data_IF_277993238663
#
_entry.id   IF_277993238663
#
_cell.length_a   1.000
_cell.length_b   1.000
_cell.length_c   1.000
_cell.angle_alpha   90.00
_cell.angle_beta   90.00
_cell.angle_gamma   90.00
#
_symmetry.space_group_name_H-M   'P 1'
#
loop_
_entity.id
_entity.type
_entity.pdbx_description
1 polymer ?
#
# COMPACT_ATOMS: atom_id res chain seq x y z
N UNK A 1 -25.37 47.41 21.98
CA UNK A 1 -24.16 46.70 22.90
C UNK A 1 -24.51 45.39 23.35
N UNK A 2 -25.70 44.89 23.89
CA UNK A 2 -25.77 43.27 23.95
C UNK A 2 -25.58 42.10 22.94
N UNK A 3 -25.93 42.61 21.59
CA UNK A 3 -25.39 41.35 20.44
C UNK A 3 -24.08 41.47 19.97
N UNK A 4 -23.14 42.67 20.07
CA UNK A 4 -22.20 42.33 19.87
C UNK A 4 -21.09 41.81 21.01
N UNK A 5 -22.04 41.99 22.06
CA UNK A 5 -21.21 40.81 23.25
C UNK A 5 -21.36 39.33 23.23
N UNK A 6 -22.33 39.19 22.62
CA UNK A 6 -22.75 37.87 22.21
C UNK A 6 -22.18 37.33 21.22
N UNK A 7 -22.01 38.01 20.13
CA UNK A 7 -21.20 37.78 18.68
C UNK A 7 -19.43 37.08 19.74
N UNK A 8 -19.08 38.15 20.12
CA UNK A 8 -17.60 38.09 20.67
C UNK A 8 -17.40 37.01 21.43
N UNK A 9 -18.53 36.74 22.24
CA UNK A 9 -18.32 35.40 23.03
C UNK A 9 -18.61 33.75 21.93
N UNK A 10 -19.31 34.14 21.51
CA UNK A 10 -19.60 33.07 20.31
C UNK A 10 -18.31 32.62 19.16
N UNK A 11 -17.56 34.29 18.82
CA UNK A 11 -16.20 33.72 18.30
C UNK A 11 -14.81 33.47 19.27
N UNK A 12 -14.86 33.68 20.42
CA UNK A 12 -14.50 32.83 21.52
C UNK A 12 -14.36 31.63 21.63
N UNK A 13 -15.56 31.28 21.58
CA UNK A 13 -16.37 29.88 21.84
C UNK A 13 -15.46 29.05 20.69
N UNK A 14 -15.90 29.64 19.18
CA UNK A 14 -15.69 29.04 18.30
C UNK A 14 -14.13 28.67 18.21
N UNK A 15 -13.31 29.97 18.59
CA UNK A 15 -11.71 29.40 18.39
C UNK A 15 -11.28 28.46 19.60
N UNK A 16 -12.25 28.60 20.65
CA UNK A 16 -11.76 27.54 21.85
C UNK A 16 -11.60 25.63 21.16
N UNK A 17 -12.78 26.29 20.33
CA UNK A 17 -13.40 24.63 19.67
C UNK A 17 -12.66 24.35 18.70
N UNK A 18 -12.17 25.15 17.84
CA UNK A 18 -11.04 24.99 16.77
C UNK A 18 -9.55 24.80 17.75
N UNK A 19 -8.82 25.55 18.43
CA UNK A 19 -7.94 24.29 18.92
C UNK A 19 -7.89 23.66 19.47
N UNK A 20 -9.02 22.85 20.01
CA UNK A 20 -8.99 21.58 20.88
C UNK A 20 -9.14 20.61 19.48
N UNK A 21 -9.97 20.92 18.55
CA UNK A 21 -9.49 20.33 16.97
C UNK A 21 -8.56 19.96 16.60
N UNK A 22 -7.82 21.05 16.53
CA UNK A 22 -6.40 21.00 15.95
C UNK A 22 -5.18 20.07 16.98
N UNK A 23 -5.37 20.39 18.12
CA UNK A 23 -4.57 19.84 18.98
C UNK A 23 -5.01 18.14 18.87
N UNK A 24 -6.20 17.83 18.88
CA UNK A 24 -6.73 16.40 18.32
C UNK A 24 -5.98 16.16 17.44
N UNK A 25 -6.36 16.73 16.05
CA UNK A 25 -6.04 16.24 15.00
C UNK A 25 -4.18 15.98 14.82
N UNK A 26 -3.51 16.88 16.13
CA UNK A 26 -1.80 17.20 15.85
C UNK A 26 -1.53 15.86 16.50
N UNK A 27 -2.32 15.66 17.90
CA UNK A 27 -1.71 14.01 18.61
C UNK A 27 -1.89 12.96 17.18
N UNK A 28 -2.78 12.90 16.32
CA UNK A 28 -3.27 11.65 15.81
C UNK A 28 -2.09 11.51 14.11
N UNK A 29 -1.43 12.95 14.36
CA UNK A 29 -0.59 13.03 12.91
C UNK A 29 0.89 12.90 13.85
N UNK A 30 1.35 12.60 14.85
CA UNK A 30 2.57 13.01 15.67
C UNK A 30 2.45 10.99 15.49
N UNK A 31 1.19 10.36 15.79
CA UNK A 31 1.05 8.94 15.78
C UNK A 31 1.40 8.06 14.71
N UNK A 32 1.30 8.81 13.66
CA UNK A 32 0.88 8.83 12.07
C UNK A 32 2.47 9.12 11.81
N UNK A 33 3.43 9.79 12.42
CA UNK A 33 4.57 10.13 12.16
C UNK A 33 5.90 9.33 11.96
N UNK A 34 5.20 8.70 13.38
CA UNK A 34 6.35 7.87 14.61
C UNK A 34 6.42 6.49 13.33
N UNK A 35 5.20 6.26 12.40
CA UNK A 35 5.55 4.60 11.88
C UNK A 35 6.01 5.22 10.62
N UNK A 36 6.39 6.28 10.23
CA UNK A 36 7.26 6.44 8.90
C UNK A 36 9.33 6.39 9.71
N UNK A 37 9.76 7.06 10.29
CA UNK A 37 10.79 7.25 10.82
C UNK A 37 11.18 5.57 11.54
N UNK A 38 10.43 4.49 11.45
CA UNK A 38 10.66 3.53 12.09
C UNK A 38 11.29 3.00 10.01
N UNK A 39 12.30 2.82 9.56
CA UNK A 39 12.12 2.26 7.91
C UNK A 39 11.96 0.70 7.90
N UNK A 40 10.86 0.39 7.82
CA UNK A 40 9.85 -0.45 8.03
C UNK A 40 9.26 -0.91 6.58
N UNK A 41 9.71 -0.57 5.51
CA UNK A 41 9.68 -1.18 4.07
C UNK A 41 8.23 -1.78 3.81
N UNK A 42 7.65 -0.60 2.97
CA UNK A 42 6.34 -0.44 2.32
C UNK A 42 6.02 -1.93 2.11
N UNK A 43 4.95 -2.73 3.14
CA UNK A 43 3.90 -3.48 2.43
C UNK A 43 2.56 -3.25 2.02
N UNK A 44 2.35 -3.57 1.01
CA UNK A 44 0.86 -2.83 0.55
C UNK A 44 0.02 -3.65 1.05
N UNK A 45 -1.06 -2.72 1.66
CA UNK A 45 -2.97 -2.72 2.07
C UNK A 45 -2.92 -4.15 3.14
N UNK A 46 -4.08 -3.99 3.69
CA UNK A 46 -5.11 -5.20 4.09
C UNK A 46 -5.27 -5.80 3.16
N UNK A 47 -4.04 -6.66 2.71
CA UNK A 47 -5.22 -7.98 1.57
C UNK A 47 -5.64 -9.04 2.53
N UNK A 48 -7.04 -9.92 1.83
CA UNK A 48 -7.57 -10.95 2.51
C UNK A 48 -6.99 -11.53 3.26
N UNK A 49 -7.48 -11.35 4.94
CA UNK A 49 -6.78 -12.60 5.74
C UNK A 49 -6.33 -13.61 5.47
N UNK A 50 -5.71 -14.18 5.04
CA UNK A 50 -5.22 -15.79 4.64
C UNK A 50 -5.18 -16.64 6.23
N UNK A 51 -5.77 -16.54 6.83
CA UNK A 51 -6.07 -17.54 7.68
C UNK A 51 -5.78 -18.92 7.49
N UNK A 52 -4.30 -18.90 8.02
CA UNK A 52 -4.03 -20.65 8.27
C UNK A 52 -3.99 -21.55 6.95
N UNK A 53 -3.86 -21.25 5.90
CA UNK A 53 -3.75 -22.13 4.67
C UNK A 53 -2.22 -22.47 4.08
N UNK A 54 -1.82 -23.36 4.27
CA UNK A 54 -0.83 -23.43 3.76
C UNK A 54 -0.18 -22.79 1.82
N UNK A 55 1.24 -22.42 2.21
CA UNK A 55 0.93 -21.80 0.54
C UNK A 55 1.15 -22.17 -0.38
N UNK A 56 0.14 -22.50 -1.07
CA UNK A 56 -0.20 -23.20 -2.60
C UNK A 56 0.88 -22.53 -3.48
N UNK A 57 1.52 -22.91 -3.91
CA UNK A 57 2.24 -22.38 -5.12
C UNK A 57 1.00 -22.25 -6.43
N UNK A 58 1.46 -20.82 -6.91
CA UNK A 58 0.55 -20.56 -8.19
C UNK A 58 0.92 -21.00 -9.31
N UNK A 59 2.29 -21.42 -9.58
CA UNK A 59 2.94 -22.37 -10.63
C UNK A 59 2.46 -23.77 -10.91
N UNK A 60 2.67 -24.89 -9.83
CA UNK A 60 2.88 -26.04 -9.36
C UNK A 60 1.04 -26.64 -8.26
N UNK A 61 0.71 -25.72 -8.15
CA UNK A 61 -0.70 -26.08 -7.60
C UNK A 61 -0.43 -26.95 -6.02
N UNK A 62 0.58 -27.30 -6.40
CA UNK A 62 1.64 -28.01 -4.46
C UNK A 62 1.23 -26.94 -3.32
N UNK A 63 1.06 -27.45 -1.86
CA UNK A 63 1.34 -26.94 -0.79
C UNK A 63 2.54 -26.82 -0.54
N UNK A 64 2.62 -26.20 0.84
CA UNK A 64 3.71 -25.92 1.54
C UNK A 64 5.28 -25.40 0.94
N UNK A 65 4.58 -24.93 -0.39
CA UNK A 65 5.69 -23.49 -0.90
C UNK A 65 4.88 -22.55 -1.72
N UNK A 66 5.41 -21.24 -1.86
CA UNK A 66 5.03 -20.34 -2.86
C UNK A 66 5.44 -20.37 -4.16
N UNK A 67 5.61 -19.36 -4.89
CA UNK A 67 5.93 -19.94 -6.61
C UNK A 67 6.87 -19.35 -6.15
N UNK A 68 7.76 -18.17 -5.34
CA UNK A 68 8.60 -18.16 -5.62
C UNK A 68 9.91 -19.13 -4.92
N UNK A 69 9.34 -20.13 -4.03
CA UNK A 69 10.27 -21.07 -3.35
C UNK A 69 10.07 -22.88 -4.42
N UNK A 70 9.18 -22.50 -5.15
CA UNK A 70 8.75 -23.99 -6.36
C UNK A 70 10.26 -24.52 -6.66
N UNK A 71 10.13 -25.86 -6.64
CA UNK A 71 11.92 -26.47 -6.94
C UNK A 71 11.27 -26.09 -8.39
N UNK A 72 10.22 -26.86 -9.03
CA UNK A 72 9.88 -26.71 -10.39
C UNK A 72 10.09 -25.55 -11.05
N UNK A 73 10.49 -24.67 -10.46
CA UNK A 73 10.64 -23.06 -11.16
C UNK A 73 12.28 -22.95 -10.97
N UNK A 74 12.92 -23.33 -10.34
CA UNK A 74 14.12 -22.85 -9.85
C UNK A 74 15.35 -23.84 -11.20
N UNK A 75 14.24 -25.12 -11.83
CA UNK A 75 15.17 -25.72 -13.04
C UNK A 75 14.42 -25.35 -14.28
N UNK A 76 12.94 -24.67 -14.42
CA UNK A 76 12.40 -24.25 -15.34
C UNK A 76 12.71 -22.62 -15.46
N UNK A 77 13.22 -21.65 -14.57
CA UNK A 77 13.47 -20.51 -14.66
C UNK A 77 12.04 -19.68 -14.70
N UNK A 78 12.24 -18.26 -14.50
CA UNK A 78 11.14 -17.71 -14.46
C UNK A 78 10.26 -17.43 -15.88
N UNK A 79 8.82 -17.83 -15.44
CA UNK A 79 8.21 -17.56 -17.06
C UNK A 79 7.17 -16.22 -16.87
N UNK A 80 7.26 -15.39 -18.09
CA UNK A 80 6.44 -14.38 -17.66
C UNK A 80 4.83 -14.17 -18.15
N UNK A 81 4.48 -13.74 -17.24
CA UNK A 81 3.05 -13.58 -17.08
C UNK A 81 2.44 -12.99 -17.89
N UNK A 82 3.22 -12.21 -19.13
CA UNK A 82 2.18 -11.06 -20.21
C UNK A 82 2.49 -12.28 -21.73
N UNK A 83 4.11 -12.49 -21.75
CA UNK A 83 4.12 -13.32 -22.83
C UNK A 83 4.51 -14.77 -22.81
N UNK A 84 4.22 -15.07 -21.52
CA UNK A 84 4.32 -16.17 -21.73
C UNK A 84 5.59 -17.51 -21.89
N UNK A 85 6.86 -16.42 -22.18
CA UNK A 85 8.13 -16.91 -22.50
C UNK A 85 8.95 -17.43 -21.29
N UNK A 86 9.77 -18.70 -21.31
CA UNK A 86 10.90 -18.51 -20.14
C UNK A 86 11.60 -17.88 -19.96
N UNK A 87 12.97 -17.08 -18.98
CA UNK A 87 13.70 -17.12 -18.73
C UNK A 87 13.45 -15.24 -18.40
N UNK A 88 12.37 -14.60 -18.25
CA UNK A 88 12.24 -13.43 -18.08
C UNK A 88 10.80 -13.17 -16.73
N UNK A 89 10.51 -12.03 -15.95
CA UNK A 89 9.51 -11.98 -15.23
C UNK A 89 8.78 -10.98 -16.47
N UNK A 90 7.65 -10.68 -16.34
CA UNK A 90 6.53 -9.45 -16.79
C UNK A 90 7.10 -8.20 -16.87
N UNK A 91 7.94 -7.72 -15.77
CA UNK A 91 8.56 -6.34 -15.51
C UNK A 91 9.67 -6.24 -16.53
N UNK A 92 10.53 -7.24 -16.75
CA UNK A 92 11.50 -7.73 -17.66
C UNK A 92 10.96 -7.96 -19.06
N UNK A 93 9.96 -7.69 -19.52
CA UNK A 93 9.62 -8.37 -20.73
C UNK A 93 9.26 -7.28 -22.04
N UNK A 94 10.36 -7.25 -22.31
CA UNK A 94 10.53 -6.25 -23.77
C UNK A 94 9.36 -6.11 -24.57
N UNK A 95 8.11 -7.26 -24.88
CA UNK A 95 6.78 -6.53 -25.37
C UNK A 95 6.48 -5.51 -24.51
N UNK A 96 6.18 -5.88 -23.13
CA UNK A 96 5.98 -4.74 -22.02
C UNK A 96 6.23 -3.92 -22.08
N UNK A 97 7.26 -3.85 -22.29
CA UNK A 97 8.02 -2.48 -22.28
C UNK A 97 8.24 -1.60 -23.26
N UNK A 98 7.50 -2.43 -24.99
CA UNK A 98 7.14 -1.19 -25.78
C UNK A 98 6.15 -1.45 -26.09
N UNK A 99 4.73 -1.95 -25.32
CA UNK A 99 3.38 -1.87 -25.28
C UNK A 99 3.12 -0.50 -24.51
N UNK A 100 4.21 -0.50 -23.38
CA UNK A 100 4.10 0.64 -22.59
C UNK A 100 4.47 2.23 -23.37
N UNK A 101 5.65 2.05 -23.75
CA UNK A 101 5.65 3.32 -24.37
C UNK A 101 4.80 4.01 -25.88
N UNK A 102 4.79 2.90 -26.49
CA UNK A 102 3.52 3.08 -27.20
C UNK A 102 1.91 4.01 -27.01
N UNK A 103 1.79 3.01 -26.07
CA UNK A 103 0.74 4.26 -24.98
C UNK A 103 1.41 5.62 -24.40
N UNK A 104 2.35 5.79 -23.97
CA UNK A 104 2.80 6.76 -23.38
C UNK A 104 3.44 8.10 -24.42
N UNK A 105 3.33 7.54 -25.96
CA UNK A 105 3.63 8.49 -27.14
C UNK A 105 2.07 9.35 -27.70
#
# INVERSE_FOLDING_TARGET
EAQKAYVKRDEEKQRADAIVLVAAVKEMQAAWDTEKSSGKKKQEAPGPIFRNTEPTCFSCQKKGHLQNSCPALKSAGPTCFYCHKKGHLQKNCRKKQQDEKVFQE
#
